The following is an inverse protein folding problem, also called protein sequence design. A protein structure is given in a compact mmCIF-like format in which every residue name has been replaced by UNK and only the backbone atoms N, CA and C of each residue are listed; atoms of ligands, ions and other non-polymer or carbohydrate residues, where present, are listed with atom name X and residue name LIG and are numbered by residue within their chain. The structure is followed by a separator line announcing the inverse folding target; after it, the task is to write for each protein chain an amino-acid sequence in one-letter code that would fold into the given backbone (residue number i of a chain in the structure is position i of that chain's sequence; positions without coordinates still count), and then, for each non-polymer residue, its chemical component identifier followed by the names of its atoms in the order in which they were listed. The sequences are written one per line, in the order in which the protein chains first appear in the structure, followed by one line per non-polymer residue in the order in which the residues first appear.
data_IF_197357675403
#
_entry.id   IF_197357675403
#
_cell.length_a   1.000
_cell.length_b   1.000
_cell.length_c   1.000
_cell.angle_alpha   90.00
_cell.angle_beta   90.00
_cell.angle_gamma   90.00
#
_symmetry.space_group_name_H-M   'P 1'
#
loop_
_entity.id
_entity.type
_entity.pdbx_description
1 polymer ?
#
# COMPACT_ATOMS: atom_id res chain seq x y z
N UNK A 1 24.25 15.82 -6.81
CA UNK A 1 22.42 16.11 -6.45
C UNK A 1 22.00 15.08 -6.80
N UNK A 2 21.31 14.16 -5.64
CA UNK A 2 20.70 12.88 -5.76
C UNK A 2 19.59 12.99 -5.85
N UNK A 3 18.68 12.36 -6.60
CA UNK A 3 17.43 12.12 -6.36
C UNK A 3 16.37 12.61 -7.00
N UNK A 4 16.22 13.62 -7.96
CA UNK A 4 15.24 14.47 -8.56
C UNK A 4 14.58 13.92 -9.36
N UNK A 5 14.67 12.82 -10.30
CA UNK A 5 13.82 12.43 -11.08
C UNK A 5 12.73 11.30 -10.47
N UNK A 6 11.19 11.17 -11.10
CA UNK A 6 10.28 10.28 -10.72
C UNK A 6 11.00 9.04 -10.69
N UNK A 7 11.44 8.40 -11.28
CA UNK A 7 12.20 6.54 -10.97
C UNK A 7 12.44 6.37 -9.61
N UNK A 8 13.33 7.56 -8.96
CA UNK A 8 14.07 7.92 -7.78
C UNK A 8 12.85 7.98 -6.56
N UNK A 9 11.92 8.27 -6.80
CA UNK A 9 11.05 8.30 -5.56
C UNK A 9 10.74 7.75 -5.02
N UNK A 10 10.48 7.25 -3.81
CA UNK A 10 9.73 6.29 -2.98
C UNK A 10 8.03 6.83 -3.17
N UNK A 11 7.28 5.37 -3.00
CA UNK A 11 6.41 5.47 -2.80
C UNK A 11 5.37 4.75 -1.94
N UNK A 12 4.39 4.83 -1.22
CA UNK A 12 3.84 4.06 -0.28
C UNK A 12 2.13 3.59 -0.25
N UNK A 13 1.56 2.53 -0.31
CA UNK A 13 0.51 2.17 -0.93
C UNK A 13 0.51 0.78 -1.73
N UNK A 14 -0.40 0.30 -1.39
CA UNK A 14 -0.42 -1.59 -2.26
C UNK A 14 -0.57 -2.74 -1.51
N UNK A 15 -0.70 -3.73 -2.11
CA UNK A 15 -0.82 -4.94 -1.65
C UNK A 15 0.60 -5.52 -0.71
N UNK A 16 1.59 -5.00 -1.15
CA UNK A 16 3.05 -5.34 -0.88
C UNK A 16 3.59 -4.79 0.19
N UNK A 17 3.12 -3.53 0.17
CA UNK A 17 3.63 -2.26 1.07
C UNK A 17 2.65 -2.17 2.25
N UNK A 18 1.69 -0.73 2.53
CA UNK A 18 1.05 -0.56 3.05
C UNK A 18 -0.46 -0.99 2.34
N UNK A 19 -1.07 -2.31 2.90
CA UNK A 19 -1.89 -2.75 2.85
C UNK A 19 -3.14 -2.33 3.12
N UNK A 20 -4.62 -2.01 2.28
CA UNK A 20 -5.96 -1.22 2.68
C UNK A 20 -5.82 0.14 1.59
N UNK A 21 -4.38 0.16 1.08
CA UNK A 21 -4.44 0.76 0.50
C UNK A 21 -4.27 0.97 -1.50
N UNK A 22 -4.24 1.86 -2.77
CA UNK A 22 -4.46 1.53 -3.86
C UNK A 22 -2.98 1.37 -4.03
N UNK A 23 -2.36 0.72 -5.04
CA UNK A 23 -0.99 1.18 -5.50
C UNK A 23 -0.43 2.60 -5.47
N UNK A 24 0.62 3.13 -4.87
CA UNK A 24 1.07 4.19 -4.76
C UNK A 24 -0.31 4.98 -4.26
N UNK A 25 -1.12 4.60 -3.42
CA UNK A 25 -2.22 5.41 -3.10
C UNK A 25 -2.31 6.24 -1.73
N UNK A 26 -0.97 6.10 -1.39
CA UNK A 26 -0.92 6.99 -0.14
C UNK A 26 0.12 8.20 -0.79
N UNK A 27 -0.59 9.59 -0.94
CA UNK A 27 0.18 10.40 -1.65
C UNK A 27 0.31 11.45 -0.59
N UNK A 28 2.11 12.57 -0.63
CA UNK A 28 1.97 13.25 0.18
C UNK A 28 1.05 14.29 -0.36
N UNK A 29 1.18 14.91 -1.44
CA UNK A 29 0.79 16.01 -1.66
C UNK A 29 -1.11 16.04 -2.31
N UNK A 30 -1.84 16.84 -1.90
CA UNK A 30 -2.86 16.23 -1.93
C UNK A 30 -3.05 16.39 -3.45
N UNK A 31 -3.98 15.74 -4.00
CA UNK A 31 -3.61 15.54 -5.34
C UNK A 31 -4.28 16.60 -6.10
N UNK A 32 -3.02 16.79 -6.79
CA UNK A 32 -3.19 18.19 -7.88
C UNK A 32 -4.40 17.59 -8.66
N UNK A 33 -5.71 18.84 -8.73
CA UNK A 33 -6.66 18.81 -9.88
C UNK A 33 -5.97 19.09 -11.15
N UNK A 34 -5.47 17.82 -12.02
CA UNK A 34 -5.20 17.90 -13.16
C UNK A 34 -6.28 18.36 -14.17
N UNK A 35 -6.92 19.50 -14.26
CA UNK A 35 -8.12 20.00 -15.85
C UNK A 35 -7.67 19.01 -16.68
N UNK A 36 -7.95 18.10 -17.10
CA UNK A 36 -8.22 17.18 -18.42
C UNK A 36 -9.30 17.69 -18.96
N UNK A 37 -9.20 18.79 -20.32
CA UNK A 37 -10.25 18.92 -20.81
C UNK A 37 -10.39 17.51 -22.34
N UNK A 38 -11.53 16.64 -21.84
CA UNK A 38 -11.39 15.71 -22.73
C UNK A 38 -12.11 16.53 -24.16
N UNK A 39 -11.68 15.50 -25.51
CA UNK A 39 -12.12 15.95 -26.71
C UNK A 39 -13.54 15.66 -26.72
N UNK A 40 -14.21 16.41 -27.68
CA UNK A 40 -15.98 16.26 -27.78
C UNK A 40 -16.55 15.24 -27.82
N UNK A 41 -15.84 14.26 -27.52
CA UNK A 41 -16.37 12.53 -28.55
C UNK A 41 -16.58 11.35 -27.71
N UNK A 42 -15.99 11.85 -26.31
CA UNK A 42 -16.21 10.35 -25.25
C UNK A 42 -17.07 10.92 -24.67
N UNK A 43 -18.20 10.26 -24.34
CA UNK A 43 -18.75 9.27 -22.97
C UNK A 43 -18.11 10.03 -21.60
N UNK A 44 -18.64 10.86 -20.53
CA UNK A 44 -18.59 10.92 -19.50
C UNK A 44 -18.47 10.14 -18.56
N UNK A 45 -17.51 9.25 -18.37
CA UNK A 45 -16.47 8.39 -17.76
C UNK A 45 -15.75 9.50 -16.60
N UNK A 46 -15.45 10.57 -16.22
CA UNK A 46 -14.87 11.40 -15.44
C UNK A 46 -13.29 10.58 -14.65
N UNK A 47 -12.91 9.75 -14.99
CA UNK A 47 -11.58 8.74 -14.17
C UNK A 47 -10.80 9.98 -14.30
N UNK A 48 -11.05 10.43 -13.22
CA UNK A 48 -10.27 11.11 -12.38
C UNK A 48 -8.67 10.66 -12.14
N UNK A 49 -7.72 11.14 -12.97
CA UNK A 49 -6.19 10.13 -13.34
C UNK A 49 -5.29 10.97 -12.23
N UNK A 50 -5.85 10.28 -11.14
CA UNK A 50 -4.94 11.27 -10.21
C UNK A 50 -3.16 10.34 -10.34
N UNK A 51 -2.04 11.18 -10.44
CA UNK A 51 -0.50 10.48 -10.44
C UNK A 51 -0.41 10.74 -9.00
N UNK A 52 0.36 9.72 -8.17
CA UNK A 52 0.78 10.02 -6.99
C UNK A 52 2.67 10.90 -7.26
N UNK A 53 3.08 12.01 -6.76
CA UNK A 53 4.13 12.35 -6.93
C UNK A 53 4.96 11.29 -6.05
N UNK A 54 5.93 10.69 -6.16
CA UNK A 54 6.49 10.26 -4.96
C UNK A 54 7.60 11.14 -4.11
N UNK A 55 8.18 10.62 -2.78
CA UNK A 55 8.98 11.45 -2.00
C UNK A 55 10.14 11.46 -1.81
N UNK A 56 10.99 11.74 -1.28
CA UNK A 56 12.32 11.49 -1.06
C UNK A 56 12.58 10.79 0.47
N UNK A 57 11.47 10.79 1.02
CA UNK A 57 11.98 10.20 2.82
C UNK A 57 10.46 9.69 2.75
N UNK A 58 10.78 8.02 3.79
CA UNK A 58 9.06 7.71 4.01
C UNK A 58 10.30 6.57 4.68
N UNK A 59 8.86 6.23 5.64
CA UNK A 59 9.12 5.15 6.75
C UNK A 59 7.86 4.11 6.49
N UNK A 60 8.07 3.14 6.38
CA UNK A 60 7.08 2.05 6.67
C UNK A 60 7.53 0.59 7.64
N UNK A 61 6.12 0.29 8.50
CA UNK A 61 6.51 -0.90 9.20
C UNK A 61 5.65 -1.76 9.01
N UNK A 62 5.60 -2.93 9.46
CA UNK A 62 4.63 -3.96 9.39
C UNK A 62 4.73 -4.89 10.42
N UNK A 63 3.98 -5.29 11.03
CA UNK A 63 3.97 -6.64 12.05
C UNK A 63 2.66 -7.87 11.47
N UNK A 64 3.33 -8.98 11.20
CA UNK A 64 2.53 -9.92 10.88
C UNK A 64 2.50 -11.77 12.11
N UNK A 65 1.70 -11.53 11.99
CA UNK A 65 1.55 -13.12 12.55
C UNK A 65 0.77 -13.97 11.80
N UNK A 66 1.44 -15.04 11.71
CA UNK A 66 1.04 -16.15 11.08
C UNK A 66 0.69 -17.44 11.65
N UNK A 67 -0.08 -18.22 11.35
CA UNK A 67 -0.72 -19.54 12.20
C UNK A 67 -0.94 -20.31 11.11
N UNK A 68 -0.80 -21.80 10.98
CA UNK A 68 -1.29 -22.49 10.24
C UNK A 68 -3.01 -22.35 10.24
N UNK A 69 -3.93 -23.18 8.98
CA UNK A 69 -4.99 -22.57 8.88
C UNK A 69 -5.85 -22.97 10.44
N UNK A 70 -6.91 -22.92 10.29
CA UNK A 70 -7.58 -23.38 12.12
C UNK A 70 -8.12 -24.08 12.28
N UNK A 71 -9.08 -24.86 10.20
CA UNK A 71 -9.24 -26.21 10.54
C UNK A 71 -7.68 -26.92 9.08
N UNK A 72 -6.94 -27.54 9.51
CA UNK A 72 -6.23 -28.29 8.92
C UNK A 72 -6.48 -29.38 7.44
N UNK A 73 -7.06 -28.54 6.49
CA UNK A 73 -7.64 -29.72 5.92
C UNK A 73 -6.72 -30.17 5.00
N UNK A 74 -6.16 -31.66 5.34
CA UNK A 74 -5.20 -32.09 4.96
C UNK A 74 -3.70 -32.09 5.08
N UNK A 75 -3.35 -32.20 6.61
CA UNK A 75 -2.35 -32.37 7.43
C UNK A 75 -1.21 -33.53 6.23
N UNK A 76 -0.23 -32.51 5.59
CA UNK A 76 0.82 -33.45 5.09
C UNK A 76 0.65 -33.65 3.72
N UNK A 77 -0.66 -32.19 3.25
CA UNK A 77 -0.61 -32.01 1.75
C UNK A 77 -0.92 -30.40 1.23
N UNK A 78 -1.85 -30.24 0.40
CA UNK A 78 -1.20 -28.49 -0.16
C UNK A 78 -2.08 -27.86 0.54
N UNK A 79 -2.22 -28.60 1.63
CA UNK A 79 -2.84 -27.20 2.77
C UNK A 79 -1.71 -26.75 3.83
N UNK A 80 -0.52 -27.00 3.89
CA UNK A 80 0.44 -26.90 4.07
C UNK A 80 1.16 -25.71 3.51
N UNK A 81 1.29 -25.31 2.02
CA UNK A 81 1.32 -24.44 1.82
C UNK A 81 1.01 -23.05 2.18
N UNK A 82 -0.75 -23.08 2.56
CA UNK A 82 -1.07 -22.19 2.91
C UNK A 82 -0.84 -21.63 4.77
N UNK A 83 -1.18 -20.37 4.77
CA UNK A 83 -0.64 -20.00 6.15
C UNK A 83 -1.96 -19.09 6.13
N UNK A 84 -2.77 -18.71 7.29
CA UNK A 84 -3.75 -17.66 7.98
C UNK A 84 -2.69 -16.87 8.54
N UNK A 85 -3.20 -15.47 8.33
CA UNK A 85 -2.08 -14.49 9.31
C UNK A 85 -3.21 -13.14 8.95
N UNK A 86 -2.71 -12.54 10.86
CA UNK A 86 -3.17 -10.86 10.67
C UNK A 86 -1.81 -10.38 10.93
N UNK A 87 -2.39 -8.69 10.62
CA UNK A 87 -1.11 -8.25 9.69
C UNK A 87 -1.54 -6.45 10.56
N UNK A 88 -0.46 -5.66 10.82
CA UNK A 88 -0.84 -4.45 10.67
C UNK A 88 0.36 -3.67 10.46
N UNK A 89 0.25 -2.69 9.09
CA UNK A 89 0.94 -2.14 8.33
C UNK A 89 0.86 -0.46 9.34
N UNK A 90 1.70 0.02 9.37
CA UNK A 90 2.21 1.41 9.06
C UNK A 90 3.56 2.31 8.40
N UNK A 91 2.77 3.63 8.10
CA UNK A 91 3.96 4.16 7.48
C UNK A 91 3.48 6.06 7.18
N UNK A 92 4.65 6.41 6.56
CA UNK A 92 4.27 7.29 6.13
C UNK A 92 5.09 8.33 4.96
N UNK A 93 5.45 9.34 4.32
CA UNK A 93 6.01 9.85 3.63
C UNK A 93 6.20 11.60 3.71
N UNK A 94 7.47 11.85 3.46
CA UNK A 94 7.82 13.57 3.60
C UNK A 94 8.74 13.31 2.46
N UNK A 95 8.62 14.26 1.52
CA UNK A 95 9.27 15.07 0.12
C UNK A 95 9.98 15.94 1.13
N UNK A 96 10.69 16.73 -0.24
CA UNK A 96 11.10 17.83 0.07
C UNK A 96 10.67 18.82 0.53
N UNK A 97 11.11 19.06 1.73
CA UNK A 97 10.33 21.10 2.41
C UNK A 97 11.35 21.54 2.67
N UNK A 98 11.66 22.86 2.47
CA UNK A 98 12.56 23.91 3.11
C UNK A 98 13.24 23.88 4.41
N UNK A 99 12.39 23.14 5.26
CA UNK A 99 12.56 23.04 6.67
C UNK A 99 12.48 21.96 7.56
N UNK A 100 13.38 21.33 8.13
CA UNK A 100 13.67 20.17 8.94
C UNK A 100 11.74 19.69 9.94
N UNK A 101 11.16 20.83 10.23
CA UNK A 101 10.52 21.11 11.41
C UNK A 101 8.79 20.33 10.44
N UNK A 102 9.03 21.41 9.32
CA UNK A 102 7.59 20.42 8.04
C UNK A 102 8.20 19.24 7.69
N UNK A 103 9.23 18.68 7.92
CA UNK A 103 9.35 17.17 7.33
C UNK A 103 9.15 16.27 8.95
N UNK A 104 9.66 16.79 9.49
CA UNK A 104 8.75 16.04 11.19
C UNK A 104 7.55 16.11 11.46
N UNK A 105 6.94 17.15 11.01
CA UNK A 105 5.53 17.28 10.88
C UNK A 105 4.99 16.32 9.84
N UNK A 106 5.39 16.28 8.80
CA UNK A 106 5.40 15.50 7.74
C UNK A 106 4.94 14.06 8.35
N UNK A 107 6.71 13.44 8.81
CA UNK A 107 6.42 12.13 9.30
C UNK A 107 5.67 11.86 10.36
N UNK A 108 5.20 12.53 11.39
CA UNK A 108 4.09 12.37 12.13
C UNK A 108 2.72 11.95 11.56
N UNK A 109 2.42 12.51 9.84
CA UNK A 109 1.42 11.89 9.49
C UNK A 109 1.31 10.35 9.30
N UNK A 110 1.29 9.63 10.15
CA UNK A 110 0.88 8.42 10.18
C UNK A 110 0.03 7.84 9.45
N UNK A 111 -0.71 6.70 8.09
CA UNK A 111 -1.38 5.93 7.40
C UNK A 111 -1.42 4.37 8.64
N UNK A 112 -2.13 4.19 9.19
CA UNK A 112 -2.12 2.83 9.64
C UNK A 112 -3.50 1.65 8.98
N UNK A 113 -3.02 0.66 8.61
CA UNK A 113 -3.95 -0.38 8.21
C UNK A 113 -3.75 -1.79 9.14
N UNK A 114 -5.00 -2.40 9.73
CA UNK A 114 -5.28 -3.81 10.10
C UNK A 114 -5.72 -4.59 9.13
N UNK A 115 -5.62 -5.77 9.48
CA UNK A 115 -6.15 -7.08 8.83
C UNK A 115 -6.10 -8.48 8.44
N UNK A 116 -6.48 -9.13 7.71
CA UNK A 116 -6.63 -10.95 7.92
C UNK A 116 -6.12 -11.11 6.93
N UNK A 117 -5.88 -12.07 6.23
CA UNK A 117 -5.69 -12.71 5.05
C UNK A 117 -5.17 -14.57 4.95
N UNK A 118 -5.24 -14.96 4.32
CA UNK A 118 -4.40 -16.25 3.48
C UNK A 118 -3.53 -15.92 2.65
N UNK A 119 -2.13 -16.73 3.03
CA UNK A 119 -0.91 -16.46 2.39
C UNK A 119 -0.97 -18.08 1.98
N UNK A 120 -0.53 -17.84 0.56
CA UNK A 120 0.13 -19.25 0.17
C UNK A 120 1.04 -19.23 -0.54
N UNK A 121 2.34 -19.69 -0.42
CA UNK A 121 3.96 -19.91 -0.53
C UNK A 121 3.63 -20.58 -1.89
N UNK A 122 4.26 -19.91 -2.85
CA UNK A 122 4.56 -20.22 -4.07
C UNK A 122 5.66 -21.07 -4.61
N UNK A 123 6.08 -21.98 -4.09
CA UNK A 123 7.44 -22.26 -3.72
C UNK A 123 8.69 -21.79 -3.00
N UNK A 124 9.77 -21.24 -3.49
CA UNK A 124 10.82 -21.06 -2.32
C UNK A 124 10.84 -19.03 -2.80
N UNK A 125 10.11 -18.32 -3.85
CA UNK A 125 10.62 -16.91 -4.38
C UNK A 125 9.62 -16.18 -4.46
N UNK A 126 8.26 -16.94 -4.19
CA UNK A 126 6.98 -15.91 -4.67
C UNK A 126 5.80 -16.30 -3.30
N UNK A 127 5.32 -15.27 -2.83
CA UNK A 127 3.48 -15.32 -2.13
C UNK A 127 3.15 -14.75 -3.02
N UNK A 128 1.81 -15.14 -2.52
CA UNK A 128 0.57 -14.75 -2.83
C UNK A 128 -0.24 -14.79 -1.63
N UNK A 129 -0.91 -13.45 -1.41
CA UNK A 129 -1.31 -13.20 -0.43
C UNK A 129 -3.09 -12.63 -0.77
N UNK A 130 -4.11 -12.85 0.12
CA UNK A 130 -5.33 -12.72 -0.41
C UNK A 130 -5.46 -12.13 1.62
N UNK A 131 -5.73 -10.72 1.58
CA UNK A 131 -5.90 -10.08 2.52
C UNK A 131 -7.08 -9.58 2.57
N UNK A 132 -7.94 -9.22 4.20
CA UNK A 132 -8.85 -8.44 4.08
C UNK A 132 -8.56 -7.60 4.79
N UNK A 133 -8.50 -5.80 4.40
CA UNK A 133 -7.81 -4.92 4.88
C UNK A 133 -9.05 -3.73 5.35
N UNK A 134 -8.19 -3.33 6.68
CA UNK A 134 -9.36 -2.20 6.90
C UNK A 134 -8.07 -1.30 7.50
N UNK A 135 -8.22 0.32 6.28
CA UNK A 135 -7.34 1.26 6.75
C UNK A 135 -7.89 1.96 8.35
N UNK A 136 -7.21 2.38 9.07
CA UNK A 136 -7.54 2.64 10.90
C UNK A 136 -7.60 3.97 10.40
N UNK A 137 -6.18 4.41 10.10
CA UNK A 137 -6.27 6.23 9.68
C UNK A 137 -5.42 6.56 8.41
N UNK A 138 -5.87 6.97 7.66
CA UNK A 138 -5.57 7.79 6.37
C UNK A 138 -5.76 9.67 6.69
N UNK A 139 -4.50 9.92 5.41
CA UNK A 139 -4.53 11.68 5.43
C UNK A 139 -5.66 11.94 4.27
N UNK A 140 -6.11 12.81 4.09
CA UNK A 140 -6.98 13.72 3.26
C UNK A 140 -5.63 13.26 1.83
N UNK A 141 -6.43 13.36 0.85
CA UNK A 141 -6.18 12.53 -0.63
C UNK A 141 -5.70 11.27 -0.57
N UNK A 142 -5.31 10.87 0.51
CA UNK A 142 -4.99 9.33 0.40
C UNK A 142 -6.50 8.26 -0.93
N UNK A 143 -5.82 7.44 -1.54
CA UNK A 143 -6.88 6.43 -1.73
C UNK A 143 -7.04 4.98 -1.57
N UNK A 144 -7.61 5.17 -0.69
CA UNK A 144 -7.97 3.98 0.70
C UNK A 144 -8.65 2.73 -0.71
N UNK A 145 -8.35 1.82 -0.15
CA UNK A 145 -8.82 0.21 -0.57
C UNK A 145 -9.15 -0.68 0.38
N UNK A 146 -10.29 -0.36 1.42
CA UNK A 146 -10.82 -1.40 2.20
C UNK A 146 -11.43 -2.36 1.66
N UNK A 147 -11.27 -3.84 2.37
CA UNK A 147 -11.94 -5.21 1.84
C UNK A 147 -10.52 -5.78 1.51
N UNK A 148 -11.39 -6.48 0.15
CA UNK A 148 -10.14 -7.77 -0.42
C UNK A 148 -9.35 -7.21 -1.30
N UNK A 149 -8.04 -7.67 -1.20
CA UNK A 149 -6.71 -7.27 -1.37
C UNK A 149 -5.99 -8.74 -1.85
N UNK A 150 -5.41 -8.72 -3.24
CA UNK A 150 -4.98 -9.81 -3.34
C UNK A 150 -2.99 -9.55 -3.95
N UNK A 151 -2.45 -9.84 -3.07
CA UNK A 151 -0.83 -9.30 -3.45
C UNK A 151 0.06 -10.62 -3.61
N UNK A 152 1.01 -10.48 -5.18
CA UNK A 152 1.63 -11.94 -5.54
C UNK A 152 3.23 -10.94 -5.50
N UNK A 153 3.99 -11.45 -4.70
CA UNK A 153 5.46 -11.15 -4.56
C UNK A 153 6.65 -11.54 -4.17
N UNK A 154 7.80 -11.27 -4.07
CA UNK A 154 8.56 -11.77 -3.70
C UNK A 154 8.72 -11.19 -1.64
N UNK A 155 8.51 -9.93 -2.12
CA UNK A 155 8.85 -9.13 -0.94
C UNK A 155 7.27 -8.33 -0.01
N UNK A 156 7.27 -8.59 0.72
CA UNK A 156 6.21 -7.88 1.32
C UNK A 156 6.48 -7.32 2.53
N UNK A 157 5.74 -6.04 2.74
CA UNK A 157 6.93 -5.08 4.32
C UNK A 157 5.22 -5.76 5.46
#
# INVERSE_FOLDING_TARGET
MCGTELPEHFYLGGATTLRGFRQRGAPRTPTTRIHYYPSKSMSAHFTQMYWASGVHMYWASGVHLYTPLPFRPGAGGLGDLFRSHLFANAGCLAGPEESSAMSLSSLSQVRVSIGAGIALRLGRVAKAELNYCVPIRACAGDATAPGLQLGVGAHFL
#
